data_IF_366659428428
#
_entry.id   IF_366659428428
#
_cell.length_a   1.000
_cell.length_b   1.000
_cell.length_c   1.000
_cell.angle_alpha   90.00
_cell.angle_beta   90.00
_cell.angle_gamma   90.00
#
_symmetry.space_group_name_H-M   'P 1'
#
loop_
_entity.id
_entity.type
_entity.pdbx_description
1 polymer ?
#
# COMPACT_ATOMS: atom_id res chain seq x y z
N UNK A 1 -5.41 9.05 -7.34
CA UNK A 1 -6.07 9.72 -6.84
C UNK A 1 -6.60 9.37 -4.99
N UNK A 2 -6.92 7.99 -4.43
CA UNK A 2 -7.24 8.00 -3.26
C UNK A 2 -5.61 7.59 -2.26
N UNK A 3 -4.62 7.36 -3.02
CA UNK A 3 -3.26 7.48 -1.96
C UNK A 3 -3.01 8.63 -1.87
N UNK A 4 -3.17 9.74 -3.06
CA UNK A 4 -2.46 11.34 -2.77
C UNK A 4 -3.65 11.93 -1.79
N UNK A 5 -5.14 11.14 -1.35
CA UNK A 5 -5.61 11.53 -0.21
C UNK A 5 -5.44 11.04 0.70
N UNK A 6 -5.24 9.61 1.37
CA UNK A 6 -4.99 8.66 2.37
C UNK A 6 -3.89 9.70 2.74
N UNK A 7 -2.85 9.76 1.96
CA UNK A 7 -1.62 10.49 3.10
C UNK A 7 -0.98 11.84 2.94
N UNK A 8 -2.11 11.98 2.35
CA UNK A 8 -2.70 14.15 2.54
C UNK A 8 -3.55 14.19 3.95
N UNK A 9 -4.23 13.49 4.25
CA UNK A 9 -5.05 13.35 5.16
C UNK A 9 -4.28 13.72 6.22
N UNK A 10 -3.51 12.50 6.90
CA UNK A 10 -2.47 12.60 8.03
C UNK A 10 -1.73 13.89 7.68
N UNK A 11 -1.23 14.28 6.94
CA UNK A 11 -0.18 15.64 6.90
C UNK A 11 -1.43 16.84 7.00
N UNK A 12 -2.45 17.01 6.73
CA UNK A 12 -3.83 17.95 7.15
C UNK A 12 -4.08 17.84 8.51
N UNK A 13 -3.98 16.36 9.06
CA UNK A 13 -4.48 16.36 10.47
C UNK A 13 -3.47 17.10 11.77
N UNK A 14 -1.97 17.31 11.16
CA UNK A 14 -1.07 17.10 12.06
C UNK A 14 -1.19 19.04 11.90
N UNK A 15 -1.17 19.31 10.69
CA UNK A 15 -1.44 20.64 10.68
C UNK A 15 -2.56 21.36 11.23
N UNK A 16 -3.85 21.08 11.22
CA UNK A 16 -5.24 20.94 12.16
C UNK A 16 -4.65 21.18 13.38
N UNK A 17 -4.14 19.91 14.23
CA UNK A 17 -3.47 20.24 15.31
C UNK A 17 -2.59 21.49 16.21
N UNK A 18 -2.03 21.65 15.10
CA UNK A 18 -0.94 22.45 15.57
C UNK A 18 -1.69 23.96 15.69
N UNK A 19 -2.66 24.88 14.28
CA UNK A 19 -3.19 25.55 14.56
C UNK A 19 -4.02 25.38 16.05
N UNK A 20 -4.98 24.52 16.08
CA UNK A 20 -5.64 23.82 17.32
C UNK A 20 -4.77 24.68 18.25
N UNK A 21 -3.60 24.45 18.90
CA UNK A 21 -2.88 24.78 19.81
C UNK A 21 -2.20 26.10 19.73
N UNK A 22 -2.34 26.80 18.71
CA UNK A 22 -1.71 28.37 18.72
C UNK A 22 -2.84 28.81 18.88
N UNK A 23 -4.21 28.71 18.41
CA UNK A 23 -5.13 29.16 18.56
C UNK A 23 -5.49 29.06 20.20
N UNK A 24 -5.05 27.96 21.14
CA UNK A 24 -6.09 27.39 22.68
C UNK A 24 -7.09 27.04 22.20
N UNK A 25 -7.36 26.11 21.31
CA UNK A 25 -8.84 25.62 20.93
C UNK A 25 -8.55 23.95 21.33
N UNK A 26 -9.45 23.57 21.90
CA UNK A 26 -9.71 21.90 21.87
C UNK A 26 -10.99 21.27 21.02
N UNK A 27 -10.52 21.23 20.23
CA UNK A 27 -11.27 20.85 18.77
C UNK A 27 -11.89 19.41 18.98
N UNK A 28 -11.26 18.28 20.35
CA UNK A 28 -11.08 16.93 20.61
C UNK A 28 -12.59 16.82 20.85
N UNK A 29 -13.63 17.28 21.30
CA UNK A 29 -15.11 17.12 21.78
C UNK A 29 -15.79 17.24 20.40
N UNK A 30 -15.30 18.06 19.48
CA UNK A 30 -16.60 18.23 18.56
C UNK A 30 -16.29 16.96 17.15
N UNK A 31 -17.57 17.09 17.05
CA UNK A 31 -17.88 15.81 15.89
C UNK A 31 -17.73 15.63 14.81
N UNK A 32 -16.64 16.83 14.46
CA UNK A 32 -15.39 16.74 13.29
C UNK A 32 -14.52 15.50 13.89
N UNK A 33 -14.09 15.35 14.92
CA UNK A 33 -12.76 14.62 15.42
C UNK A 33 -13.24 13.04 16.54
N UNK A 34 -14.50 12.83 16.17
CA UNK A 34 -15.09 11.59 16.75
C UNK A 34 -13.92 9.91 16.31
N UNK A 35 -13.49 10.24 14.84
CA UNK A 35 -12.60 9.15 14.77
C UNK A 35 -11.11 9.38 14.84
N UNK A 36 -10.45 10.48 15.23
CA UNK A 36 -9.12 10.99 15.75
C UNK A 36 -9.46 10.89 17.02
N UNK A 37 -10.17 10.54 18.26
CA UNK A 37 -10.50 10.14 19.32
C UNK A 37 -9.09 9.07 20.07
N UNK A 38 -8.34 9.43 20.36
CA UNK A 38 -7.45 8.42 21.21
C UNK A 38 -8.35 7.28 21.47
N UNK A 39 -9.22 6.94 22.06
CA UNK A 39 -9.98 5.60 22.44
C UNK A 39 -9.80 4.85 20.81
N UNK A 40 -10.67 5.41 19.81
CA UNK A 40 -10.65 4.82 18.44
C UNK A 40 -9.44 4.48 17.58
N UNK A 41 -8.21 5.41 18.08
CA UNK A 41 -7.18 4.93 17.88
C UNK A 41 -6.23 3.86 17.87
N UNK A 42 -6.80 3.70 19.68
CA UNK A 42 -6.11 2.56 20.09
C UNK A 42 -6.56 1.23 19.78
N UNK A 43 -8.47 1.93 19.86
CA UNK A 43 -8.96 0.89 19.58
C UNK A 43 -8.80 -0.34 18.04
N UNK A 44 -8.51 0.60 17.11
CA UNK A 44 -8.08 0.85 15.66
C UNK A 44 -6.83 -0.35 15.53
N UNK A 45 -5.59 0.32 16.17
CA UNK A 45 -4.14 -0.18 16.63
C UNK A 45 -4.61 -1.82 17.27
N UNK A 46 -5.45 -1.67 18.53
CA UNK A 46 -5.52 -3.30 18.94
C UNK A 46 -6.62 -4.03 17.79
N UNK A 47 -7.05 -3.83 17.08
CA UNK A 47 -7.86 -4.43 16.01
C UNK A 47 -6.52 -4.58 15.02
N UNK A 48 -5.94 -4.15 14.56
CA UNK A 48 -4.96 -4.29 13.29
C UNK A 48 -3.96 -5.01 13.82
N UNK A 49 -3.79 -5.20 15.45
CA UNK A 49 -3.21 -6.23 15.76
C UNK A 49 -3.08 -7.33 15.97
N UNK A 50 -4.36 -7.75 16.22
CA UNK A 50 -5.52 -9.25 16.47
C UNK A 50 -5.26 -9.59 14.82
N UNK A 51 -5.60 -8.88 14.04
CA UNK A 51 -5.53 -9.17 12.84
C UNK A 51 -4.20 -9.95 12.36
N UNK A 52 -2.92 -9.19 12.52
CA UNK A 52 -1.40 -9.50 12.66
C UNK A 52 -1.51 -11.03 13.17
N UNK A 53 -1.95 -10.75 14.32
CA UNK A 53 -1.68 -12.43 15.10
C UNK A 53 -2.15 -12.96 13.99
N UNK A 54 -3.11 -12.73 13.42
CA UNK A 54 -4.43 -13.99 12.89
C UNK A 54 -3.72 -14.63 11.39
N UNK A 55 -2.81 -13.57 10.68
CA UNK A 55 -2.74 -13.66 9.32
C UNK A 55 -1.20 -14.36 9.63
N UNK A 56 -0.49 -14.24 10.82
CA UNK A 56 0.90 -15.06 11.38
C UNK A 56 0.94 -16.15 11.69
N UNK A 57 -0.49 -16.67 12.31
CA UNK A 57 -0.45 -18.13 12.17
C UNK A 57 -1.43 -18.58 11.02
N UNK A 58 -1.93 -17.74 9.96
CA UNK A 58 -2.86 -18.13 8.69
C UNK A 58 -2.22 -17.43 7.99
N UNK A 59 -1.32 -17.25 7.05
CA UNK A 59 -0.84 -16.95 5.72
C UNK A 59 -1.77 -16.95 5.18
N UNK A 60 -2.17 -16.15 4.26
CA UNK A 60 -2.94 -16.23 2.85
C UNK A 60 -2.28 -16.82 1.98
N UNK A 61 -1.09 -16.14 1.94
CA UNK A 61 -0.31 -16.26 0.38
C UNK A 61 0.55 -17.61 0.45
N UNK A 62 0.22 -18.07 -0.34
CA UNK A 62 1.34 -19.57 -1.03
C UNK A 62 2.31 -19.50 -0.73
N UNK A 63 3.98 -19.73 -0.36
CA UNK A 63 4.64 -19.09 -1.22
C UNK A 63 4.92 -20.21 -2.38
N UNK A 64 5.00 -18.97 -3.95
CA UNK A 64 4.68 -19.20 -5.26
C UNK A 64 5.78 -18.56 -5.73
N UNK A 65 6.61 -18.89 -6.54
CA UNK A 65 7.38 -18.44 -7.47
C UNK A 65 7.67 -17.67 -8.54
N UNK A 66 6.12 -17.21 -8.66
CA UNK A 66 5.65 -16.19 -9.63
C UNK A 66 5.00 -14.86 -9.36
N UNK A 67 5.10 -13.77 -10.06
CA UNK A 67 4.39 -12.79 -8.90
C UNK A 67 2.80 -12.67 -10.09
N UNK A 68 2.06 -12.55 -8.66
CA UNK A 68 0.69 -12.43 -9.02
C UNK A 68 -0.56 -11.49 -9.13
N UNK A 69 -1.27 -10.85 -9.48
CA UNK A 69 -2.16 -9.79 -8.82
C UNK A 69 -3.09 -11.13 -8.05
N UNK A 70 -3.39 -10.55 -6.96
CA UNK A 70 -4.49 -10.89 -5.61
C UNK A 70 -5.80 -10.53 -6.21
N UNK A 71 -5.57 -9.69 -6.62
CA UNK A 71 -7.55 -9.17 -7.15
C UNK A 71 -7.78 -9.57 -8.31
N UNK A 72 -6.83 -9.60 -9.58
CA UNK A 72 -7.71 -10.59 -11.02
C UNK A 72 -6.93 -11.96 -11.05
N UNK A 73 -5.97 -12.79 -9.46
CA UNK A 73 -5.16 -13.93 -10.84
C UNK A 73 -4.42 -13.86 -11.67
N UNK A 74 -4.53 -13.03 -11.89
CA UNK A 74 -3.16 -12.61 -13.46
C UNK A 74 -1.83 -13.06 -12.96
N UNK A 75 -1.15 -13.81 -13.67
CA UNK A 75 0.25 -13.73 -13.41
C UNK A 75 1.04 -13.13 -14.20
N UNK A 76 1.94 -12.66 -13.52
CA UNK A 76 3.02 -11.47 -14.14
C UNK A 76 4.33 -12.31 -15.40
N UNK A 77 4.47 -12.02 -16.71
CA UNK A 77 5.51 -12.55 -16.95
C UNK A 77 6.96 -12.26 -16.58
N UNK A 78 7.87 -12.95 -17.16
CA UNK A 78 9.00 -12.53 -16.77
C UNK A 78 9.32 -11.36 -16.85
N UNK A 79 8.51 -10.16 -17.59
CA UNK A 79 9.23 -8.59 -17.79
C UNK A 79 8.70 -7.89 -16.48
N UNK A 80 7.67 -8.82 -15.98
CA UNK A 80 7.51 -7.99 -14.43
C UNK A 80 8.47 -7.51 -13.08
N UNK A 81 8.87 -6.68 -12.74
CA UNK A 81 10.19 -6.28 -12.23
C UNK A 81 8.98 -5.50 -10.95
N UNK A 82 7.54 -5.13 -10.77
CA UNK A 82 7.21 -4.45 -9.40
C UNK A 82 7.57 -4.71 -8.21
N UNK A 83 8.03 -6.20 -7.86
CA UNK A 83 8.85 -6.56 -6.53
C UNK A 83 10.03 -5.32 -6.00
N UNK A 84 10.86 -5.44 -7.01
CA UNK A 84 11.74 -4.90 -6.91
C UNK A 84 11.46 -3.08 -6.95
N UNK A 85 10.09 -2.43 -6.96
CA UNK A 85 10.11 -1.25 -6.74
C UNK A 85 10.92 -0.45 -6.38
N UNK A 86 11.51 -0.39 -4.82
CA UNK A 86 12.71 0.39 -3.90
C UNK A 86 13.60 -0.07 -4.70
N UNK A 87 14.00 -1.00 -4.96
CA UNK A 87 15.55 -0.65 -5.57
C UNK A 87 15.83 -0.34 -6.63
N UNK A 88 14.58 -0.23 -7.56
CA UNK A 88 14.72 0.66 -9.16
C UNK A 88 14.56 2.07 -9.11
N UNK A 89 13.65 2.52 -7.45
CA UNK A 89 13.69 3.62 -7.19
C UNK A 89 14.36 4.22 -7.08
N UNK A 90 15.23 3.76 -5.95
CA UNK A 90 16.69 4.20 -5.14
C UNK A 90 17.52 4.12 -6.22
N UNK A 91 18.06 3.62 -7.20
CA UNK A 91 18.71 3.63 -8.58
C UNK A 91 18.28 4.81 -9.35
N UNK A 92 16.76 4.91 -9.40
CA UNK A 92 16.19 6.37 -10.03
C UNK A 92 16.91 7.54 -9.43
N UNK A 93 16.58 7.69 -8.31
CA UNK A 93 17.00 8.60 -7.26
C UNK A 93 18.25 9.18 -7.52
N UNK A 94 19.08 8.28 -7.39
CA UNK A 94 20.68 8.62 -7.07
C UNK A 94 20.55 8.41 -8.30
N UNK A 95 20.66 8.25 -9.64
CA UNK A 95 20.98 9.18 -10.83
C UNK A 95 20.51 10.55 -11.82
N UNK A 96 19.32 11.06 -10.45
CA UNK A 96 18.81 11.95 -10.70
C UNK A 96 19.94 12.80 -9.87
N UNK A 97 19.91 12.54 -8.54
CA UNK A 97 21.08 13.46 -7.73
C UNK A 97 22.28 14.44 -8.32
N UNK A 98 22.52 15.55 -8.15
CA UNK A 98 23.32 16.57 -9.03
C UNK A 98 23.46 16.67 -10.34
N UNK A 99 21.88 16.68 -11.28
CA UNK A 99 22.01 17.36 -12.22
C UNK A 99 20.47 17.74 -12.36
N UNK A 100 20.98 18.77 -13.12
CA UNK A 100 19.80 19.45 -13.21
C UNK A 100 18.35 18.63 -14.55
N UNK A 101 17.13 19.17 -14.05
CA UNK A 101 15.91 18.26 -14.49
C UNK A 101 16.11 18.01 -15.97
N UNK A 102 16.27 19.06 -17.06
CA UNK A 102 16.32 18.92 -18.33
C UNK A 102 17.46 18.18 -18.92
N UNK A 103 18.64 17.52 -18.00
CA UNK A 103 19.22 16.46 -18.53
C UNK A 103 19.10 15.28 -17.98
N UNK A 104 18.09 14.80 -17.18
CA UNK A 104 17.33 13.32 -16.59
C UNK A 104 16.77 12.97 -17.76
N UNK A 105 17.30 11.99 -18.43
CA UNK A 105 16.56 11.34 -19.30
C UNK A 105 15.91 10.01 -18.85
N UNK A 106 14.56 9.36 -18.62
CA UNK A 106 14.36 8.20 -18.19
C UNK A 106 14.01 7.08 -19.40
N UNK A 107 15.08 5.78 -19.42
CA UNK A 107 14.82 4.64 -20.91
C UNK A 107 13.68 3.81 -19.38
N UNK A 108 12.75 3.03 -21.13
CA UNK A 108 11.45 2.53 -21.07
C UNK A 108 12.10 1.58 -20.21
N UNK A 109 13.71 0.67 -21.06
CA UNK A 109 14.29 -0.36 -19.93
C UNK A 109 14.98 -0.18 -18.62
N UNK A 110 14.84 1.12 -17.99
CA UNK A 110 14.99 1.19 -16.61
C UNK A 110 13.77 1.71 -15.72
N UNK A 111 12.69 1.24 -16.34
CA UNK A 111 11.35 1.65 -15.55
C UNK A 111 10.86 0.67 -14.78
N UNK A 112 10.06 0.55 -14.19
CA UNK A 112 9.43 -0.40 -13.63
C UNK A 112 8.34 -0.44 -14.18
N UNK A 113 8.13 -1.92 -14.31
CA UNK A 113 6.89 -2.83 -15.35
C UNK A 113 5.84 -3.47 -14.23
N UNK A 114 4.98 -2.83 -14.49
CA UNK A 114 3.41 -3.47 -13.26
C UNK A 114 2.93 -4.26 -13.60
N UNK A 115 2.07 -4.92 -13.15
CA UNK A 115 1.42 -6.24 -13.55
C UNK A 115 -0.06 -5.57 -14.48
N UNK A 116 -0.34 -4.29 -14.24
CA UNK A 116 -1.34 -3.69 -15.17
C UNK A 116 -0.66 -3.46 -16.53
N UNK A 117 0.27 -2.98 -16.54
CA UNK A 117 1.16 -2.70 -18.30
C UNK A 117 0.77 -3.94 -18.64
N UNK A 118 0.69 -4.73 -18.31
CA UNK A 118 0.92 -6.33 -19.70
C UNK A 118 -1.03 -6.95 -19.70
N UNK A 119 -0.69 -6.46 -21.48
CA UNK A 119 -1.77 -6.55 -21.89
C UNK A 119 -2.20 -8.15 -22.20
N UNK A 120 -1.34 -9.04 -22.27
CA UNK A 120 -1.21 -10.61 -21.94
C UNK A 120 -0.71 -11.48 -21.32
N UNK A 121 -1.65 -11.82 -20.56
CA UNK A 121 -1.84 -12.47 -19.00
C UNK A 121 -2.40 -13.64 -19.57
N UNK A 122 -1.82 -15.28 -19.90
CA UNK A 122 -2.58 -16.33 -20.16
C UNK A 122 -2.81 -17.34 -19.22
N UNK A 123 -2.37 -17.02 -18.04
CA UNK A 123 -3.00 -18.07 -17.03
C UNK A 123 -3.79 -17.63 -15.79
N UNK A 124 -4.93 -17.62 -15.67
CA UNK A 124 -5.75 -17.69 -13.86
C UNK A 124 -5.49 -18.74 -13.51
N UNK A 125 -4.85 -18.41 -12.28
CA UNK A 125 -4.35 -19.14 -11.21
C UNK A 125 -5.49 -19.91 -9.95
N UNK A 126 -5.82 -21.10 -10.00
CA UNK A 126 -6.69 -21.57 -9.14
C UNK A 126 -6.11 -20.85 -7.67
N UNK A 127 -5.23 -20.65 -7.42
CA UNK A 127 -5.03 -20.46 -5.99
C UNK A 127 -5.62 -19.18 -5.83
N UNK A 128 -5.96 -18.08 -6.33
CA UNK A 128 -7.07 -17.43 -5.72
C UNK A 128 -8.54 -17.98 -4.98
N UNK A 129 -8.45 -19.25 -5.04
CA UNK A 129 -9.91 -19.55 -4.65
C UNK A 129 -9.30 -19.97 -3.52
N UNK A 130 -7.66 -20.33 -2.82
CA UNK A 130 -7.54 -20.81 -1.84
C UNK A 130 -7.51 -19.49 -0.85
N UNK A 131 -6.84 -18.56 -1.58
CA UNK A 131 -6.72 -17.27 -0.64
C UNK A 131 -8.50 -17.03 0.10
N UNK A 132 -9.71 -16.72 -1.20
CA UNK A 132 -10.81 -16.53 -0.88
C UNK A 132 -11.03 -17.42 0.27
N UNK A 133 -10.79 -19.18 -0.14
CA UNK A 133 -11.43 -20.18 0.81
C UNK A 133 -10.35 -19.34 1.96
N UNK A 134 -9.40 -19.22 2.10
CA UNK A 134 -9.02 -18.81 3.50
C UNK A 134 -9.77 -18.00 4.52
N UNK A 135 -10.12 -16.69 3.71
CA UNK A 135 -10.71 -15.40 3.92
C UNK A 135 -12.44 -16.09 4.30
N UNK A 136 -12.66 -17.07 3.95
CA UNK A 136 -14.16 -17.35 4.22
C UNK A 136 -14.54 -18.50 4.67
N UNK A 137 -13.44 -19.45 4.64
CA UNK A 137 -13.85 -20.81 5.92
C UNK A 137 -13.31 -20.89 6.84
N UNK A 138 -12.52 -19.61 7.95
CA UNK A 138 -11.66 -19.65 8.93
C UNK A 138 -12.90 -18.95 9.79
N UNK A 139 -14.11 -18.43 9.43
CA UNK A 139 -15.58 -18.20 10.22
C UNK A 139 -16.34 -18.43 10.46
N UNK A 140 -16.26 -20.40 10.08
CA UNK A 140 -16.95 -20.94 11.35
C UNK A 140 -16.83 -21.92 12.02
#
# INVERSE_FOLDING_TARGET
MLTRWTLGMIHLQNICFEIEKFCDLKLTSSEQYVDTRPSRLARDDEDAAKLFQWLSGHNPFPKIDVIMSIDSGIVGSNEVNCHLSEVIGRDMISKMMGKNFENVKFKRKGKLVTLASINSSTVVTSALLWILLCFFTSYA
#
